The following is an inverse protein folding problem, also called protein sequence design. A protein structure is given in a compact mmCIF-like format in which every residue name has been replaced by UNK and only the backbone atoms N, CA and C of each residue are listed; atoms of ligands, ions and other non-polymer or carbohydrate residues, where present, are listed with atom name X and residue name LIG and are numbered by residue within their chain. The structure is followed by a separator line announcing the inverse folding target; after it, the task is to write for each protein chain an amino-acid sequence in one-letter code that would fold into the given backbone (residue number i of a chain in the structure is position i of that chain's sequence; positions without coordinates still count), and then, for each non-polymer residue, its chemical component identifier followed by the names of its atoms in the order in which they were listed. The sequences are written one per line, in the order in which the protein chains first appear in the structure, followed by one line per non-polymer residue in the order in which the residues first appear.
data_IF_736931458356
#
_entry.id   IF_736931458356
#
_cell.length_a   1.000
_cell.length_b   1.000
_cell.length_c   1.000
_cell.angle_alpha   90.00
_cell.angle_beta   90.00
_cell.angle_gamma   90.00
#
_symmetry.space_group_name_H-M   'P 1'
#
loop_
_entity.id
_entity.type
_entity.pdbx_description
1 polymer ?
#
# COMPACT_ATOMS: atom_id res chain seq x y z
N UNK A 1 -3.04 -35.13 20.02
CA UNK A 1 -4.01 -34.81 19.37
C UNK A 1 -4.34 -33.70 18.69
N UNK A 2 -3.62 -33.27 17.51
CA UNK A 2 -3.45 -31.95 17.27
C UNK A 2 -5.13 -31.89 15.98
N UNK A 3 -5.69 -30.88 16.54
CA UNK A 3 -6.88 -30.31 15.39
C UNK A 3 -6.72 -29.45 14.95
N UNK A 4 -6.60 -29.82 13.72
CA UNK A 4 -5.99 -28.72 12.49
C UNK A 4 -7.59 -28.02 12.15
N UNK A 5 -7.69 -26.87 12.79
CA UNK A 5 -8.88 -25.79 12.53
C UNK A 5 -8.63 -25.07 10.78
N UNK A 6 -9.33 -25.40 9.99
CA UNK A 6 -9.21 -25.18 8.42
C UNK A 6 -10.06 -24.12 8.59
N UNK A 7 -9.02 -22.79 8.34
CA UNK A 7 -9.63 -21.76 8.31
C UNK A 7 -10.06 -20.99 6.72
N UNK A 8 -11.03 -20.99 6.17
CA UNK A 8 -11.77 -20.79 4.86
C UNK A 8 -11.43 -18.91 4.61
N UNK A 9 -10.32 -18.50 4.36
CA UNK A 9 -9.98 -17.31 3.98
C UNK A 9 -11.26 -16.74 2.48
N UNK A 10 -12.11 -15.92 2.02
CA UNK A 10 -12.50 -15.61 1.44
C UNK A 10 -11.79 -15.15 0.33
N UNK A 11 -10.96 -15.57 -0.83
CA UNK A 11 -9.85 -14.57 -1.14
C UNK A 11 -10.14 -13.28 -1.89
N UNK A 12 -12.03 -13.38 -2.91
CA UNK A 12 -12.23 -12.44 -3.42
C UNK A 12 -13.71 -11.96 -2.46
N UNK A 13 -13.80 -10.67 -2.23
CA UNK A 13 -15.38 -9.99 -1.82
C UNK A 13 -16.19 -9.90 -3.30
N UNK A 14 -17.22 -10.46 -3.25
CA UNK A 14 -18.44 -9.90 -3.54
C UNK A 14 -19.08 -9.19 -3.75
N UNK A 15 -19.91 -8.40 -4.46
CA UNK A 15 -20.43 -7.36 -4.68
C UNK A 15 -21.79 -6.96 -3.51
N UNK A 16 -22.04 -8.49 -2.89
CA UNK A 16 -23.12 -8.43 -2.10
C UNK A 16 -22.62 -8.01 -0.28
N UNK A 17 -20.85 -8.92 -0.23
CA UNK A 17 -20.26 -8.80 0.32
C UNK A 17 -19.60 -6.95 0.91
N UNK A 18 -19.25 -6.38 -0.38
CA UNK A 18 -19.13 -4.38 -0.36
C UNK A 18 -20.19 -3.67 0.12
N UNK A 19 -21.54 -4.40 -0.20
CA UNK A 19 -22.93 -3.58 0.09
C UNK A 19 -23.42 -3.86 1.66
N UNK A 20 -22.75 -4.70 2.14
CA UNK A 20 -22.74 -5.19 3.78
C UNK A 20 -22.14 -4.42 4.18
N UNK A 21 -20.94 -3.92 3.94
CA UNK A 21 -19.71 -3.35 4.41
C UNK A 21 -19.61 -1.53 4.24
N UNK A 22 -20.50 -1.59 3.41
CA UNK A 22 -21.28 -0.59 2.85
C UNK A 22 -22.06 0.50 3.57
N UNK A 23 -23.06 -0.68 4.21
CA UNK A 23 -24.63 -0.60 5.10
C UNK A 23 -23.85 -0.47 6.75
N UNK A 24 -22.73 -1.15 7.21
CA UNK A 24 -22.38 -1.17 7.97
C UNK A 24 -21.47 -0.28 8.49
N UNK A 25 -20.47 0.60 8.06
CA UNK A 25 -20.15 1.92 7.47
C UNK A 25 -21.03 2.92 8.09
N UNK A 26 -22.18 2.93 7.15
CA UNK A 26 -23.10 4.34 7.35
C UNK A 26 -23.81 4.37 8.74
N UNK A 27 -23.90 2.86 8.95
CA UNK A 27 -24.45 2.75 10.39
C UNK A 27 -23.36 2.99 11.47
N UNK A 28 -22.46 2.79 11.72
CA UNK A 28 -21.60 3.42 12.84
C UNK A 28 -21.20 4.63 12.49
N UNK A 29 -21.18 5.67 11.06
CA UNK A 29 -21.22 7.18 10.84
C UNK A 29 -22.18 7.87 11.70
N UNK A 30 -23.72 7.32 11.51
CA UNK A 30 -25.03 7.80 11.72
C UNK A 30 -24.85 7.51 12.88
N UNK A 31 -24.07 6.65 13.93
CA UNK A 31 -24.49 6.23 15.21
C UNK A 31 -23.39 7.37 16.09
N UNK A 32 -22.31 7.47 14.98
CA UNK A 32 -20.93 8.47 16.25
C UNK A 32 -22.00 10.13 16.19
N UNK A 33 -21.49 10.32 17.80
CA UNK A 33 -22.14 11.63 18.10
C UNK A 33 -20.79 12.59 18.25
N UNK A 34 -21.72 14.33 17.96
CA UNK A 34 -20.62 15.01 17.73
C UNK A 34 -19.64 14.93 18.97
N UNK A 35 -20.00 14.88 20.16
CA UNK A 35 -18.69 14.63 21.42
C UNK A 35 -18.14 13.76 21.13
N UNK A 36 -18.41 12.61 20.79
CA UNK A 36 -17.57 11.59 20.36
C UNK A 36 -16.35 11.62 19.38
N UNK A 37 -16.70 12.46 18.46
CA UNK A 37 -15.99 13.05 17.06
C UNK A 37 -14.98 13.88 17.71
N UNK A 38 -15.49 14.84 18.60
CA UNK A 38 -14.58 15.56 18.93
C UNK A 38 -13.46 15.35 20.16
N UNK A 39 -13.74 14.04 21.07
CA UNK A 39 -13.04 13.70 21.42
C UNK A 39 -11.69 12.80 20.96
N UNK A 40 -12.61 11.87 20.24
CA UNK A 40 -11.10 11.46 18.63
C UNK A 40 -10.43 12.40 18.12
N UNK A 41 -11.12 13.34 17.54
CA UNK A 41 -9.79 14.48 17.51
C UNK A 41 -9.18 15.27 17.98
N UNK A 42 -9.65 15.57 19.67
CA UNK A 42 -8.87 15.81 20.64
C UNK A 42 -7.29 14.97 20.50
N UNK A 43 -7.81 13.77 20.92
CA UNK A 43 -6.72 12.72 20.63
C UNK A 43 -5.85 12.28 20.13
N UNK A 44 -6.43 12.93 18.58
CA UNK A 44 -5.73 12.72 17.31
C UNK A 44 -4.30 14.01 17.25
N UNK A 45 -5.27 15.00 17.99
CA UNK A 45 -4.22 16.62 17.92
C UNK A 45 -3.52 16.30 18.70
N UNK A 46 -3.93 15.57 20.22
CA UNK A 46 -2.78 15.23 20.64
C UNK A 46 -1.39 14.27 20.74
N UNK A 47 -1.64 13.41 19.73
CA UNK A 47 -0.59 12.38 18.75
C UNK A 47 0.48 12.79 17.85
N UNK A 48 1.91 13.98 18.09
CA UNK A 48 2.72 14.63 17.01
C UNK A 48 2.92 13.59 16.05
N UNK A 49 3.23 12.37 16.07
CA UNK A 49 3.17 11.45 14.87
C UNK A 49 2.23 10.95 14.36
N UNK A 50 1.04 10.90 14.21
CA UNK A 50 0.15 10.94 13.99
C UNK A 50 -1.33 11.73 13.54
N UNK A 51 -1.10 13.52 13.38
CA UNK A 51 -2.07 14.95 13.74
C UNK A 51 -3.22 14.32 12.04
N UNK A 52 -4.29 14.86 12.78
CA UNK A 52 -5.50 14.38 11.58
C UNK A 52 -5.00 15.51 10.30
N UNK A 53 -5.41 14.46 9.58
CA UNK A 53 -4.49 15.06 7.81
C UNK A 53 -6.05 15.86 7.45
N UNK A 54 -5.78 17.11 6.48
CA UNK A 54 -6.62 17.68 5.40
C UNK A 54 -7.10 17.08 4.25
N UNK A 55 -8.66 17.64 4.55
CA UNK A 55 -8.90 16.87 4.03
C UNK A 55 -8.38 16.61 1.73
N UNK A 56 -7.13 18.15 1.61
CA UNK A 56 -6.50 18.30 0.54
C UNK A 56 -5.37 17.72 0.15
N UNK A 57 -4.61 17.35 1.61
CA UNK A 57 -3.98 16.93 1.55
C UNK A 57 -3.57 15.16 1.41
N UNK A 58 -4.75 14.59 1.03
CA UNK A 58 -4.56 13.39 0.72
C UNK A 58 -4.55 13.00 -0.44
N UNK A 59 -3.19 12.12 -0.66
CA UNK A 59 -3.27 11.41 -2.06
C UNK A 59 -3.54 10.31 -2.26
N UNK A 60 -4.95 9.77 -1.93
CA UNK A 60 -5.62 8.10 -2.24
C UNK A 60 -4.28 7.56 -3.21
N UNK A 61 -3.47 7.15 -3.35
CA UNK A 61 -2.88 5.80 -4.32
C UNK A 61 -3.55 4.53 -4.53
N UNK A 62 -4.49 4.22 -5.72
CA UNK A 62 -5.24 2.55 -5.34
C UNK A 62 -4.33 2.14 -4.96
N UNK A 63 -4.95 0.69 -4.34
CA UNK A 63 -4.31 -0.17 -3.39
C UNK A 63 -3.09 -1.12 -4.42
N UNK A 64 -3.70 -1.36 -6.11
CA UNK A 64 -2.99 -1.53 -7.21
C UNK A 64 -1.70 -1.09 -7.30
N UNK A 65 -1.83 0.27 -7.15
CA UNK A 65 -0.48 1.29 -7.48
C UNK A 65 0.27 1.10 -5.74
N UNK A 66 -0.32 1.02 -4.76
CA UNK A 66 0.27 1.16 -3.81
C UNK A 66 0.25 -0.73 -3.70
N UNK A 67 0.77 -1.46 -3.83
CA UNK A 67 0.92 -3.07 -3.93
C UNK A 67 2.08 -2.99 -5.13
N UNK A 68 2.02 -2.22 -6.31
CA UNK A 68 3.26 -1.90 -7.32
C UNK A 68 4.18 -1.38 -7.26
N UNK A 69 4.14 -0.44 -6.26
CA UNK A 69 5.46 0.52 -5.81
C UNK A 69 5.53 -0.59 -4.37
N UNK A 70 5.18 -1.28 -3.52
CA UNK A 70 5.67 -1.71 -2.62
C UNK A 70 6.14 -3.28 -2.46
N UNK A 71 5.63 -3.61 -4.08
CA UNK A 71 5.56 -5.40 -4.30
C UNK A 71 5.94 -5.36 -5.86
N UNK A 72 6.27 -4.33 -6.38
CA UNK A 72 6.70 -4.25 -7.86
C UNK A 72 8.52 -4.75 -7.60
N UNK A 73 9.02 -4.59 -6.54
CA UNK A 73 10.19 -5.15 -5.87
C UNK A 73 10.71 -6.07 -6.65
N UNK A 74 11.27 -6.84 -7.44
CA UNK A 74 11.39 -8.13 -7.61
C UNK A 74 13.17 -8.23 -7.27
N UNK A 75 13.54 -9.54 -7.18
CA UNK A 75 15.21 -9.77 -6.83
C UNK A 75 15.26 -10.50 -8.23
N UNK A 76 16.23 -10.19 -8.87
CA UNK A 76 17.08 -10.55 -9.99
C UNK A 76 18.40 -10.91 -9.63
N UNK A 77 19.39 -11.89 -9.88
CA UNK A 77 20.48 -12.22 -9.94
C UNK A 77 21.26 -11.40 -11.22
N UNK A 78 22.15 -10.23 -10.50
CA UNK A 78 22.88 -9.88 -11.50
C UNK A 78 24.45 -9.95 -10.67
N UNK A 79 25.39 -9.91 -12.31
CA UNK A 79 26.61 -10.03 -11.89
C UNK A 79 27.11 -8.89 -11.18
N UNK A 80 28.11 -9.31 -10.20
CA UNK A 80 28.41 -8.09 -8.98
C UNK A 80 29.55 -7.14 -10.27
N UNK A 81 30.01 -7.63 -10.98
CA UNK A 81 31.28 -6.89 -11.86
C UNK A 81 30.16 -5.28 -12.46
N UNK A 82 28.77 -5.97 -13.02
CA UNK A 82 27.88 -4.93 -13.59
C UNK A 82 27.40 -3.99 -12.75
N UNK A 83 27.23 -4.50 -11.57
CA UNK A 83 26.46 -3.39 -10.40
C UNK A 83 27.51 -2.51 -10.35
N UNK A 84 28.83 -2.93 -9.80
CA UNK A 84 29.80 -2.08 -9.38
C UNK A 84 30.34 -1.39 -11.05
N UNK A 85 30.23 -1.46 -11.98
CA UNK A 85 30.22 -0.89 -13.46
C UNK A 85 28.94 0.54 -13.36
N UNK A 86 28.20 0.45 -13.04
CA UNK A 86 26.84 0.70 -12.98
C UNK A 86 27.04 1.93 -11.55
N UNK A 87 27.67 1.71 -10.62
CA UNK A 87 27.66 2.10 -9.32
C UNK A 87 28.67 3.70 -9.46
N UNK A 88 30.09 3.13 -10.51
CA UNK A 88 31.18 3.94 -10.37
C UNK A 88 30.38 5.35 -11.87
N UNK A 89 29.11 4.78 -12.26
CA UNK A 89 29.07 6.06 -13.66
C UNK A 89 27.89 7.02 -12.81
N UNK A 90 27.74 6.75 -11.46
CA UNK A 90 26.69 8.10 -10.75
C UNK A 90 25.62 7.26 -9.98
N UNK A 91 25.07 8.29 -9.06
CA UNK A 91 24.01 7.96 -8.31
C UNK A 91 22.74 7.14 -8.71
N UNK A 92 22.78 7.46 -10.12
CA UNK A 92 21.49 7.23 -10.80
C UNK A 92 22.26 6.33 -11.04
N UNK A 93 22.61 4.72 -11.07
CA UNK A 93 23.31 3.65 -11.16
C UNK A 93 21.81 2.61 -11.29
N UNK A 94 21.13 2.74 -10.47
CA UNK A 94 19.82 2.01 -10.32
C UNK A 94 18.65 2.36 -11.01
N UNK A 95 18.45 3.29 -11.70
CA UNK A 95 17.47 4.03 -12.90
C UNK A 95 18.20 3.79 -14.43
N UNK A 96 19.63 3.94 -14.51
CA UNK A 96 20.28 3.54 -15.83
C UNK A 96 20.37 2.14 -16.03
N UNK A 97 20.76 0.94 -14.71
CA UNK A 97 20.40 -0.18 -14.99
C UNK A 97 18.82 -0.96 -15.29
N UNK A 98 17.85 -0.16 -14.89
CA UNK A 98 16.65 -0.10 -14.87
C UNK A 98 16.30 0.12 -16.46
N UNK A 99 16.49 1.31 -17.16
CA UNK A 99 16.46 1.56 -18.30
C UNK A 99 16.92 0.73 -19.32
N UNK A 100 18.39 0.02 -19.16
CA UNK A 100 19.11 -0.93 -20.15
C UNK A 100 18.42 -2.47 -20.18
N UNK A 101 17.77 -2.55 -18.47
CA UNK A 101 17.17 -3.97 -18.63
C UNK A 101 15.91 -3.53 -19.86
N UNK A 102 14.78 -2.18 -20.04
CA UNK A 102 13.90 -1.84 -20.49
C UNK A 102 14.03 -2.18 -22.12
N UNK A 103 15.52 -1.46 -22.99
CA UNK A 103 15.56 -0.95 -23.86
C UNK A 103 15.95 -2.97 -24.32
N UNK A 104 16.52 -3.89 -23.64
CA UNK A 104 16.55 -5.14 -23.76
C UNK A 104 15.56 -6.28 -23.36
N UNK A 105 14.62 -5.66 -22.57
CA UNK A 105 13.43 -6.10 -22.85
C UNK A 105 12.73 -6.64 -24.23
N UNK A 106 12.55 -8.01 -24.73
CA UNK A 106 11.42 -8.28 -25.92
C UNK A 106 10.54 -7.61 -25.66
N UNK A 107 9.84 -7.16 -27.59
CA UNK A 107 8.80 -6.36 -27.45
C UNK A 107 7.72 -7.09 -27.01
N UNK A 108 6.44 -6.45 -26.57
CA UNK A 108 4.99 -7.55 -26.32
C UNK A 108 4.58 -8.37 -27.36
#
# INVERSE_FOLDING_TARGET
MIVRREVFIKTEATAEDWAEAHEKTQRALAAMTPEEDAAITADALLDPDNPPIEEDEIEFVGWKEAQFRLKGRTTIRVDRDIVERFQRAGDDWEARINEALRAAAPAE
#
